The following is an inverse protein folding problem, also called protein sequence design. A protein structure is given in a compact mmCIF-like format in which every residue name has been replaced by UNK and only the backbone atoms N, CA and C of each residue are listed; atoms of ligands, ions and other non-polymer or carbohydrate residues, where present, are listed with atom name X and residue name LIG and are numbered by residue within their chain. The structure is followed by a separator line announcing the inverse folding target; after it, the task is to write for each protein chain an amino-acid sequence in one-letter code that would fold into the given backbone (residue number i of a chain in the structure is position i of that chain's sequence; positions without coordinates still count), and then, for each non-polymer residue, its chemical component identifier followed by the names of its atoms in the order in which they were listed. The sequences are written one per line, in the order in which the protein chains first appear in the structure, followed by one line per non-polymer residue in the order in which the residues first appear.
data_IF_242834875909
#
_entry.id   IF_242834875909
#
_cell.length_a   1.000
_cell.length_b   1.000
_cell.length_c   1.000
_cell.angle_alpha   90.00
_cell.angle_beta   90.00
_cell.angle_gamma   90.00
#
_symmetry.space_group_name_H-M   'P 1'
#
loop_
_entity.id
_entity.type
_entity.pdbx_description
1 polymer ?
#
# COMPACT_ATOMS: atom_id res chain seq x y z
N UNK A 1 -11.79 11.17 10.83
CA UNK A 1 -12.00 10.69 8.98
C UNK A 1 -11.39 9.65 8.96
N UNK A 2 -10.47 9.24 8.74
CA UNK A 2 -9.55 8.26 8.91
C UNK A 2 -10.78 7.33 8.85
N UNK A 3 -11.05 6.62 9.88
CA UNK A 3 -12.26 5.05 9.91
C UNK A 3 -13.32 5.25 9.40
N UNK A 4 -13.97 6.47 9.50
CA UNK A 4 -15.44 6.14 8.54
C UNK A 4 -15.32 6.19 7.15
N UNK A 5 -14.19 7.34 6.39
CA UNK A 5 -13.94 6.65 5.34
C UNK A 5 -13.39 5.55 4.39
N UNK A 6 -12.39 4.94 5.72
CA UNK A 6 -12.17 3.67 5.39
C UNK A 6 -13.63 2.79 5.16
N UNK A 7 -15.17 2.98 6.03
CA UNK A 7 -16.19 1.85 6.19
C UNK A 7 -17.16 2.83 4.93
N UNK A 8 -17.28 3.62 4.87
CA UNK A 8 -18.39 4.48 4.13
C UNK A 8 -17.53 4.56 2.71
N UNK A 9 -16.51 4.77 2.17
CA UNK A 9 -16.23 5.45 1.26
C UNK A 9 -15.47 6.88 1.49
N UNK A 10 -14.47 7.37 0.84
CA UNK A 10 -14.55 9.22 1.09
C UNK A 10 -15.78 9.76 0.36
N UNK A 11 -16.00 9.10 -1.15
CA UNK A 11 -16.61 10.16 -2.05
C UNK A 11 -18.69 10.36 -0.49
N UNK A 12 -18.71 9.76 0.44
CA UNK A 12 -20.08 9.44 0.79
C UNK A 12 -19.54 9.93 2.55
N UNK A 13 -17.93 10.80 2.53
CA UNK A 13 -18.14 11.59 4.17
C UNK A 13 -18.01 13.20 3.24
N UNK A 14 -19.03 14.00 3.77
CA UNK A 14 -18.91 15.75 3.78
C UNK A 14 -18.10 16.08 5.08
N UNK A 15 -17.66 17.29 5.02
CA UNK A 15 -17.37 18.10 6.34
C UNK A 15 -17.71 18.20 7.71
N UNK A 16 -19.26 18.58 6.71
CA UNK A 16 -20.19 18.34 8.36
C UNK A 16 -19.95 16.78 9.12
N UNK A 17 -20.17 15.53 8.10
CA UNK A 17 -20.14 14.77 9.07
C UNK A 17 -18.82 14.27 9.77
N UNK A 18 -17.86 15.20 9.49
CA UNK A 18 -16.09 15.06 9.75
C UNK A 18 -16.50 15.72 11.47
N UNK A 19 -17.08 17.16 10.88
CA UNK A 19 -17.06 17.81 12.44
C UNK A 19 -18.14 17.08 13.24
N UNK A 20 -19.20 16.46 13.01
CA UNK A 20 -20.11 15.92 13.98
C UNK A 20 -19.45 14.85 14.22
N UNK A 21 -18.59 14.32 13.71
CA UNK A 21 -17.85 12.79 14.47
C UNK A 21 -16.90 13.21 15.73
N UNK A 22 -16.61 14.73 15.23
CA UNK A 22 -15.27 14.89 15.95
C UNK A 22 -15.55 15.64 17.51
N UNK A 23 -17.21 16.17 17.55
CA UNK A 23 -18.04 16.47 18.11
C UNK A 23 -17.33 18.66 18.01
N UNK A 24 -16.92 18.86 17.29
CA UNK A 24 -16.89 20.16 16.64
C UNK A 24 -17.94 20.48 15.54
N UNK A 25 -17.84 22.18 15.67
CA UNK A 25 -18.49 22.99 14.61
C UNK A 25 -17.81 22.85 13.16
N UNK A 26 -18.39 22.83 12.47
CA UNK A 26 -18.35 22.96 10.86
C UNK A 26 -17.27 24.15 10.93
N UNK A 27 -17.72 25.39 11.36
CA UNK A 27 -16.76 26.55 11.58
C UNK A 27 -15.12 26.31 12.29
N UNK A 28 -15.58 25.47 13.38
CA UNK A 28 -14.24 24.90 13.90
C UNK A 28 -13.77 24.31 12.91
N UNK A 29 -14.42 23.37 11.97
CA UNK A 29 -13.49 22.36 11.01
C UNK A 29 -13.20 23.58 9.75
N UNK A 30 -13.69 24.07 9.52
CA UNK A 30 -13.01 25.01 8.47
C UNK A 30 -12.36 26.38 8.53
N UNK A 31 -11.87 26.61 10.16
CA UNK A 31 -10.57 27.23 10.39
C UNK A 31 -9.73 26.66 10.30
N UNK A 32 -9.38 25.15 10.29
CA UNK A 32 -8.66 24.56 10.17
C UNK A 32 -8.06 23.98 9.05
N UNK A 33 -9.35 23.76 7.84
CA UNK A 33 -9.08 23.33 6.57
C UNK A 33 -10.34 23.96 5.66
N UNK A 34 -10.01 24.38 4.80
CA UNK A 34 -10.33 25.42 3.63
C UNK A 34 -11.50 24.38 2.79
N UNK A 35 -11.02 23.13 3.07
CA UNK A 35 -11.93 22.02 1.98
C UNK A 35 -11.64 20.91 3.08
N UNK A 36 -12.36 19.36 2.10
CA UNK A 36 -12.39 18.41 2.25
C UNK A 36 -10.82 17.40 1.64
N UNK A 37 -10.59 18.44 0.49
CA UNK A 37 -9.31 18.17 -0.34
C UNK A 37 -8.06 18.08 0.80
N UNK A 38 -8.07 19.09 1.36
CA UNK A 38 -7.26 19.64 2.67
C UNK A 38 -6.31 18.25 3.24
N UNK A 39 -7.51 18.18 4.22
CA UNK A 39 -7.93 16.60 5.03
C UNK A 39 -7.16 15.85 4.16
N UNK A 40 -7.31 15.27 3.07
CA UNK A 40 -7.23 14.18 2.31
C UNK A 40 -5.65 14.29 1.99
N UNK A 41 -4.99 15.33 1.57
CA UNK A 41 -3.54 15.83 2.24
C UNK A 41 -3.02 15.62 3.40
N UNK A 42 -3.91 16.67 4.53
CA UNK A 42 -2.53 16.11 5.56
C UNK A 42 -2.76 14.09 5.66
N UNK A 43 -3.89 13.47 5.65
CA UNK A 43 -4.31 11.72 6.10
C UNK A 43 -3.09 10.96 4.86
N UNK A 44 -2.74 11.77 3.99
CA UNK A 44 -1.72 10.91 2.85
C UNK A 44 -0.22 11.22 3.73
N UNK A 45 0.08 12.82 3.99
CA UNK A 45 1.39 13.11 4.77
C UNK A 45 0.87 11.86 5.76
N UNK A 46 0.13 11.84 6.32
CA UNK A 46 0.50 11.01 7.68
C UNK A 46 0.59 9.10 7.16
N UNK A 47 -0.17 9.03 6.28
CA UNK A 47 0.18 7.84 5.60
C UNK A 47 1.40 7.37 5.18
N UNK A 48 2.05 8.50 4.40
CA UNK A 48 3.36 8.67 3.63
C UNK A 48 4.33 8.63 4.87
N UNK A 49 4.61 9.27 5.92
CA UNK A 49 5.20 9.17 7.50
C UNK A 49 5.21 7.41 7.99
N UNK A 50 3.92 7.28 8.25
CA UNK A 50 3.68 5.98 8.78
C UNK A 50 4.15 5.04 8.04
N UNK A 51 4.02 4.86 6.40
CA UNK A 51 5.14 3.58 5.58
C UNK A 51 6.32 4.23 5.69
N UNK A 52 7.27 5.21 5.52
CA UNK A 52 8.06 5.24 5.69
C UNK A 52 9.08 4.96 7.42
N UNK A 53 8.41 5.10 8.38
CA UNK A 53 8.86 4.89 9.72
C UNK A 53 8.95 3.20 9.56
N UNK A 54 7.50 2.45 9.47
CA UNK A 54 8.05 0.76 8.95
C UNK A 54 9.21 0.49 8.06
N UNK A 55 9.18 1.30 7.18
CA UNK A 55 10.21 0.90 6.00
C UNK A 55 11.40 1.44 6.28
N UNK A 56 11.62 1.92 7.36
CA UNK A 56 13.46 2.77 8.17
C UNK A 56 13.76 1.65 9.16
N UNK A 57 12.76 1.25 9.78
CA UNK A 57 12.90 0.82 11.21
C UNK A 57 12.66 -1.14 10.85
N UNK A 58 11.82 -1.49 10.39
CA UNK A 58 11.72 -2.90 9.98
C UNK A 58 13.31 -3.15 9.29
N UNK A 59 13.42 -4.46 10.34
CA UNK A 59 14.56 -5.50 9.64
C UNK A 59 14.53 -5.54 8.04
N UNK A 60 15.15 -5.37 7.49
CA UNK A 60 15.25 -6.18 6.03
C UNK A 60 15.56 -7.47 5.65
N UNK A 61 14.52 -7.60 4.65
CA UNK A 61 14.71 -9.75 4.59
C UNK A 61 15.68 -10.24 4.58
N UNK A 62 15.98 -11.27 5.15
CA UNK A 62 17.27 -12.49 5.28
C UNK A 62 16.81 -13.46 4.71
N UNK A 63 15.68 -14.08 4.53
CA UNK A 63 15.13 -14.92 3.66
C UNK A 63 13.77 -14.60 2.99
N UNK A 64 13.36 -15.76 2.33
CA UNK A 64 11.52 -15.59 1.64
C UNK A 64 10.48 -15.84 2.78
N UNK A 65 10.44 -16.01 3.88
CA UNK A 65 9.56 -15.78 4.96
C UNK A 65 9.73 -14.32 5.77
N UNK A 66 10.84 -13.37 5.62
CA UNK A 66 10.80 -12.39 6.43
C UNK A 66 10.73 -11.30 4.96
N UNK A 67 10.97 -11.54 3.68
CA UNK A 67 9.85 -11.18 2.86
C UNK A 67 8.38 -10.95 2.93
N UNK A 68 7.92 -12.14 2.83
CA UNK A 68 5.97 -11.91 3.14
C UNK A 68 6.15 -11.07 4.63
N UNK A 69 6.68 -11.09 5.40
CA UNK A 69 6.24 -10.99 6.64
C UNK A 69 6.86 -9.25 6.40
N UNK A 70 7.56 -8.55 6.21
CA UNK A 70 7.91 -7.07 5.39
C UNK A 70 7.13 -6.69 4.86
N UNK A 71 6.30 -7.26 3.41
CA UNK A 71 5.50 -7.10 2.69
C UNK A 71 3.80 -6.92 3.36
N UNK A 72 3.69 -7.90 4.49
CA UNK A 72 2.98 -8.06 4.93
C UNK A 72 2.69 -6.64 5.62
N UNK A 73 3.52 -6.20 6.46
CA UNK A 73 3.74 -4.76 6.99
C UNK A 73 3.61 -3.94 6.21
N UNK A 74 3.91 -3.58 4.93
CA UNK A 74 3.82 -2.47 4.13
C UNK A 74 2.31 -2.40 4.05
N UNK A 75 1.43 -4.03 3.74
CA UNK A 75 -0.17 -3.74 3.53
C UNK A 75 -0.83 -3.29 4.91
N UNK A 76 -0.12 -3.74 5.68
CA UNK A 76 -0.86 -3.45 7.50
C UNK A 76 -1.19 -1.94 7.36
N UNK A 77 0.41 -1.47 7.37
CA UNK A 77 0.29 0.16 7.02
C UNK A 77 -1.23 0.70 5.71
N UNK A 78 -0.86 0.25 4.83
CA UNK A 78 -1.90 0.49 3.99
C UNK A 78 -3.47 0.42 3.89
N UNK A 79 -3.67 -0.65 4.74
CA UNK A 79 -5.32 -1.04 5.27
C UNK A 79 -5.63 0.09 6.28
N UNK A 80 -4.59 1.00 7.21
CA UNK A 80 -5.02 1.76 7.86
C UNK A 80 -5.80 2.79 7.08
N UNK A 81 -5.02 2.96 5.68
CA UNK A 81 -5.82 4.12 5.47
C UNK A 81 -5.63 3.83 3.72
N UNK A 82 -6.73 2.86 3.67
CA UNK A 82 -7.29 1.95 2.42
C UNK A 82 -8.19 2.74 1.51
N UNK A 83 -8.73 3.78 2.30
CA UNK A 83 -9.59 4.77 1.70
C UNK A 83 -8.94 5.49 0.91
N UNK A 84 -7.36 5.78 0.71
CA UNK A 84 -6.93 6.18 -0.44
C UNK A 84 -6.18 5.45 -1.56
N UNK A 85 -6.07 4.31 -1.52
CA UNK A 85 -6.26 3.11 -2.05
C UNK A 85 -7.39 2.95 -3.22
N UNK A 86 -8.10 3.14 -2.48
CA UNK A 86 -9.81 2.74 -2.85
C UNK A 86 -10.05 3.21 -4.33
N UNK A 87 -9.81 4.36 -4.99
CA UNK A 87 -10.10 5.17 -5.88
C UNK A 87 -9.04 6.23 -6.30
N UNK A 88 -7.34 5.81 -5.92
CA UNK A 88 -6.47 6.72 -5.51
C UNK A 88 -5.95 7.73 -7.14
N UNK A 89 -6.74 7.56 -8.03
CA UNK A 89 -6.46 8.22 -9.17
C UNK A 89 -7.61 9.01 -9.33
N UNK A 90 -9.03 9.21 -9.02
CA UNK A 90 -10.03 10.18 -9.12
C UNK A 90 -9.65 11.41 -7.46
N UNK A 91 -8.76 10.59 -6.15
CA UNK A 91 -7.91 11.59 -5.59
C UNK A 91 -7.20 12.35 -5.84
N UNK A 92 -5.99 12.02 -6.52
CA UNK A 92 -4.85 12.56 -7.12
C UNK A 92 -5.32 13.78 -8.32
N UNK A 93 -6.40 13.22 -9.36
CA UNK A 93 -7.35 14.38 -9.99
C UNK A 93 -8.02 15.67 -9.80
N UNK A 94 -8.17 15.40 -8.09
CA UNK A 94 -8.82 16.40 -7.34
C UNK A 94 -8.10 17.87 -7.32
N UNK A 95 -6.99 17.03 -6.97
CA UNK A 95 -5.94 17.94 -5.89
C UNK A 95 -4.33 17.93 -6.62
N UNK A 96 -3.82 19.28 -6.87
CA UNK A 96 -2.82 19.18 -7.68
C UNK A 96 -1.73 19.07 -6.77
N UNK A 97 -2.30 19.68 -5.11
CA UNK A 97 -0.73 19.23 -4.11
C UNK A 97 -0.98 17.85 -3.68
N UNK A 98 -1.99 16.89 -3.72
CA UNK A 98 -1.92 15.13 -3.66
C UNK A 98 -1.22 15.03 -4.61
N UNK A 99 -1.36 15.14 -5.79
CA UNK A 99 -0.91 14.58 -6.56
C UNK A 99 1.33 15.07 -6.66
N UNK A 100 1.33 16.17 -5.92
CA UNK A 100 3.21 16.60 -6.05
C UNK A 100 2.96 15.88 -4.59
N UNK A 101 2.58 15.85 -3.43
CA UNK A 101 2.86 15.07 -2.51
C UNK A 101 3.32 13.65 -2.83
N UNK A 102 1.98 12.99 -3.52
CA UNK A 102 1.90 11.13 -3.99
C UNK A 102 3.21 11.21 -5.01
N UNK A 103 3.77 11.86 -5.88
CA UNK A 103 4.68 11.78 -6.82
C UNK A 103 6.20 12.37 -6.12
N UNK A 104 6.16 13.12 -5.15
CA UNK A 104 7.43 12.81 -4.37
C UNK A 104 7.91 11.71 -3.39
N UNK A 105 6.98 11.71 -3.10
CA UNK A 105 6.74 10.15 -1.68
C UNK A 105 7.42 9.02 -2.55
N UNK A 106 6.22 8.58 -3.66
CA UNK A 106 6.37 7.50 -4.93
C UNK A 106 7.95 7.79 -5.62
N UNK A 107 8.85 8.72 -6.01
CA UNK A 107 10.46 8.85 -6.71
C UNK A 107 11.06 9.05 -5.36
N UNK A 108 11.12 9.62 -4.84
CA UNK A 108 11.94 10.07 -3.93
C UNK A 108 12.47 9.57 -2.63
N UNK A 109 11.10 8.40 -2.54
CA UNK A 109 11.24 8.15 -1.04
C UNK A 109 11.11 6.33 -1.33
N UNK A 110 10.08 5.97 -1.76
CA UNK A 110 9.35 4.62 -2.15
C UNK A 110 10.30 3.81 -2.76
N UNK A 111 10.34 4.36 -4.03
CA UNK A 111 11.18 3.61 -5.08
C UNK A 111 12.66 3.62 -4.96
N UNK A 112 13.48 4.68 -4.12
CA UNK A 112 14.72 4.22 -3.71
C UNK A 112 14.99 2.52 -2.55
N UNK A 113 13.92 3.15 -1.87
CA UNK A 113 13.61 1.22 -0.59
C UNK A 113 13.73 0.17 -0.94
N UNK A 114 12.65 0.06 -1.99
CA UNK A 114 12.33 -0.83 -2.66
C UNK A 114 13.22 -1.48 -3.66
N UNK A 115 14.59 -0.50 -4.22
CA UNK A 115 15.78 -0.81 -4.83
C UNK A 115 16.70 -1.65 -3.97
N UNK A 116 16.79 -0.60 -3.00
CA UNK A 116 17.40 -1.12 -2.20
C UNK A 116 17.21 -2.81 -1.55
N UNK A 117 15.87 -3.26 -1.35
CA UNK A 117 15.37 -4.49 -0.76
C UNK A 117 15.66 -5.20 -1.50
N UNK A 118 15.64 -5.38 -3.09
CA UNK A 118 15.51 -6.34 -4.32
C UNK A 118 16.72 -6.38 -3.97
N UNK A 119 18.24 -5.36 -3.64
CA UNK A 119 19.67 -5.34 -3.94
C UNK A 119 20.11 -6.51 -2.97
N UNK A 120 19.70 -6.40 -2.12
CA UNK A 120 19.95 -7.04 -0.42
C UNK A 120 19.38 -8.42 -0.95
N UNK A 121 18.36 -8.42 -1.22
CA UNK A 121 17.70 -10.04 -1.82
C UNK A 121 18.70 -10.62 -2.38
N UNK A 122 19.13 -9.50 -3.33
CA UNK A 122 20.02 -10.27 -4.73
C UNK A 122 21.95 -10.64 -3.78
N UNK A 123 21.98 -9.49 -3.19
CA UNK A 123 23.21 -10.49 -2.35
C UNK A 123 23.44 -11.11 -1.40
N UNK A 124 22.15 -11.45 -0.80
CA UNK A 124 21.86 -12.65 -0.33
C UNK A 124 21.51 -14.26 -0.58
N UNK A 125 21.51 -14.23 -2.55
CA UNK A 125 20.97 -15.45 -3.20
C UNK A 125 20.18 -15.57 -2.92
N UNK A 126 18.97 -15.18 -2.60
CA UNK A 126 17.40 -15.22 -2.12
C UNK A 126 17.17 -14.95 -3.98
N UNK A 127 17.54 -14.22 -4.57
CA UNK A 127 16.98 -13.92 -6.04
C UNK A 127 17.85 -13.78 -6.87
N UNK A 128 17.99 -13.94 -8.23
CA UNK A 128 18.79 -13.41 -9.12
C UNK A 128 18.29 -12.50 -10.35
N UNK A 129 18.82 -11.25 -9.94
CA UNK A 129 18.43 -10.14 -10.80
C UNK A 129 19.58 -9.41 -11.29
N UNK A 130 19.80 -8.91 -12.69
CA UNK A 130 20.11 -7.85 -13.09
C UNK A 130 19.96 -6.10 -12.61
N UNK A 131 21.05 -4.63 -12.47
CA UNK A 131 20.35 -3.80 -12.17
C UNK A 131 18.52 -3.51 -12.69
N UNK A 132 18.95 -3.74 -14.35
CA UNK A 132 17.33 -3.51 -15.04
C UNK A 132 16.48 -4.04 -14.57
N UNK A 133 16.38 -5.36 -14.10
CA UNK A 133 15.60 -6.08 -13.69
C UNK A 133 15.07 -5.82 -12.12
N UNK A 134 15.76 -5.80 -11.46
CA UNK A 134 15.73 -5.28 -9.82
C UNK A 134 15.04 -3.78 -10.14
N UNK A 135 14.92 -2.87 -10.84
CA UNK A 135 14.51 -0.94 -11.17
C UNK A 135 13.19 -1.75 -11.73
N UNK A 136 13.06 -2.48 -12.94
CA UNK A 136 11.48 -3.05 -13.67
C UNK A 136 10.43 -3.99 -12.25
N UNK A 137 11.32 -4.53 -11.82
CA UNK A 137 10.57 -5.45 -10.39
C UNK A 137 10.12 -4.24 -9.35
N UNK A 138 10.61 -3.33 -8.66
CA UNK A 138 10.80 -2.36 -8.20
C UNK A 138 9.54 -1.42 -8.37
N UNK A 139 9.52 -1.34 -9.60
CA UNK A 139 8.17 -0.52 -10.48
C UNK A 139 6.78 -1.38 -9.93
N UNK A 140 7.19 -2.66 -11.00
CA UNK A 140 5.94 -3.46 -11.08
C UNK A 140 5.43 -4.00 -9.77
N UNK A 141 6.11 -3.80 -8.74
CA UNK A 141 5.72 -4.20 -6.84
C UNK A 141 4.81 -2.94 -6.44
N UNK A 142 5.86 -1.68 -6.63
CA UNK A 142 5.08 -0.67 -6.37
C UNK A 142 3.61 -0.47 -7.05
N UNK A 143 3.76 -0.52 -7.68
CA UNK A 143 2.34 -0.49 -9.38
C UNK A 143 0.91 -1.12 -8.83
N UNK A 144 1.64 -2.41 -8.65
CA UNK A 144 0.74 -3.69 -8.06
C UNK A 144 -0.25 -3.23 -6.29
N UNK A 145 1.11 -3.08 -5.89
CA UNK A 145 0.20 -2.91 -4.50
C UNK A 145 -0.31 -1.57 -4.38
N UNK A 146 -0.13 -0.29 -5.01
CA UNK A 146 -0.66 0.73 -5.01
C UNK A 146 -1.48 1.06 -5.55
N UNK A 147 -1.78 0.06 -6.59
CA UNK A 147 -3.51 0.08 -7.18
C UNK A 147 -4.41 -1.27 -6.92
N UNK A 148 -3.87 -2.44 -6.29
CA UNK A 148 -4.37 -3.95 -5.48
C UNK A 148 -5.77 -3.02 -5.08
N UNK A 149 -6.12 -2.39 -3.93
CA UNK A 149 -7.30 -2.29 -3.58
C UNK A 149 -8.38 -1.86 -4.35
N UNK A 150 -8.06 -1.07 -5.20
CA UNK A 150 -9.23 -0.12 -6.48
C UNK A 150 -9.76 -1.55 -7.35
N UNK A 151 -8.24 -2.48 -8.09
CA UNK A 151 -7.89 -3.49 -8.81
C UNK A 151 -9.71 -4.88 -8.14
N UNK A 152 -8.91 -5.10 -6.98
CA UNK A 152 -9.78 -6.02 -6.62
C UNK A 152 -11.22 -5.62 -6.26
N UNK A 153 -11.56 -4.92 -5.50
CA UNK A 153 -12.52 -3.86 -5.52
C UNK A 153 -13.69 -4.21 -6.96
N UNK A 154 -12.68 -3.53 -8.14
CA UNK A 154 -13.45 -3.50 -9.03
C UNK A 154 -13.76 -4.93 -9.62
N UNK A 155 -13.16 -6.11 -9.76
CA UNK A 155 -13.12 -7.29 -10.14
C UNK A 155 -13.58 -7.92 -9.64
N UNK A 156 -14.62 -7.41 -8.21
CA UNK A 156 -15.54 -8.42 -7.16
C UNK A 156 -16.82 -7.53 -7.22
N UNK A 157 -16.92 -6.65 -8.21
CA UNK A 157 -17.99 -5.60 -8.29
C UNK A 157 -18.22 -5.14 -6.41
N UNK A 158 -17.23 -4.89 -5.45
CA UNK A 158 -17.67 -4.79 -4.12
C UNK A 158 -17.25 -3.31 -3.90
N UNK A 159 -17.85 -2.74 -3.06
CA UNK A 159 -17.47 -1.23 -2.19
C UNK A 159 -17.45 -1.05 -1.16
N UNK A 160 -16.43 -2.68 -0.74
CA UNK A 160 -16.56 -2.72 0.47
C UNK A 160 -14.62 -3.75 0.59
N UNK A 161 -13.93 -3.25 1.01
CA UNK A 161 -12.32 -4.12 0.97
C UNK A 161 -13.15 -4.99 2.36
N UNK A 162 -12.45 -6.22 2.45
CA UNK A 162 -11.88 -7.15 3.29
C UNK A 162 -10.90 -7.86 3.84
N UNK A 163 -10.49 -7.92 4.72
CA UNK A 163 -9.02 -8.57 5.06
C UNK A 163 -8.48 -9.57 4.16
N UNK A 164 -9.17 -10.55 3.49
CA UNK A 164 -8.84 -10.83 1.93
C UNK A 164 -8.24 -10.03 0.93
N UNK A 165 -8.77 -9.14 1.09
CA UNK A 165 -8.07 -8.25 -0.30
C UNK A 165 -6.95 -7.83 0.24
N UNK A 166 -6.49 -7.84 1.22
CA UNK A 166 -5.11 -7.55 1.44
C UNK A 166 -4.12 -8.37 1.99
N UNK A 167 -4.61 -10.04 1.94
CA UNK A 167 -3.95 -11.25 2.00
C UNK A 167 -3.87 -11.52 0.25
N UNK A 168 -4.65 -11.57 -0.58
CA UNK A 168 -4.73 -11.73 -1.92
C UNK A 168 -3.51 -10.45 -2.50
N UNK A 169 -3.22 -9.06 -2.11
CA UNK A 169 -2.23 -8.07 -2.74
C UNK A 169 -1.29 -8.74 -2.14
N UNK A 170 -0.72 -8.75 -0.91
CA UNK A 170 0.18 -9.76 -0.56
C UNK A 170 1.17 -10.49 -1.63
N UNK A 171 -0.02 -11.93 -1.64
CA UNK A 171 0.48 -13.08 -2.63
C UNK A 171 0.83 -12.71 -4.12
N UNK A 172 -0.03 -11.27 -4.62
CA UNK A 172 0.07 -10.81 -5.64
C UNK A 172 1.42 -9.88 -5.99
N UNK A 173 1.70 -9.11 -5.13
CA UNK A 173 3.41 -8.74 -5.36
C UNK A 173 4.02 -9.23 -4.95
N UNK A 174 4.62 -10.63 -4.04
CA UNK A 174 5.53 -11.17 -3.11
C UNK A 174 4.95 -12.18 -4.88
N UNK A 175 3.92 -12.67 -5.85
CA UNK A 175 4.64 -13.47 -7.32
C UNK A 175 5.15 -12.83 -8.30
N UNK A 176 5.07 -11.54 -8.46
CA UNK A 176 6.43 -11.32 -9.25
C UNK A 176 8.54 -11.45 -8.41
N UNK A 177 8.28 -11.48 -7.52
CA UNK A 177 9.50 -12.10 -7.05
C UNK A 177 9.92 -13.49 -7.57
N UNK A 178 8.86 -14.43 -7.80
CA UNK A 178 8.74 -15.66 -8.13
C UNK A 178 9.78 -16.10 -9.18
N UNK A 179 10.00 -15.61 -10.25
CA UNK A 179 10.78 -16.03 -11.69
C UNK A 179 12.24 -15.37 -11.49
N UNK A 180 12.35 -14.98 -10.31
CA UNK A 180 14.06 -13.99 -9.61
C UNK A 180 14.43 -15.29 -9.20
N UNK A 181 13.74 -15.74 -7.87
CA UNK A 181 13.78 -16.89 -6.94
C UNK A 181 14.69 -18.13 -7.33
N UNK A 182 16.19 -18.16 -6.61
CA UNK A 182 16.91 -18.90 -6.84
C UNK A 182 16.10 -20.98 -6.30
N UNK A 183 16.59 -21.61 -7.11
CA UNK A 183 16.23 -22.85 -6.83
C UNK A 183 15.46 -23.26 -5.58
N UNK A 184 16.63 -23.38 -4.70
CA UNK A 184 16.40 -23.74 -3.22
C UNK A 184 15.48 -23.28 -2.33
N UNK A 185 15.13 -21.88 -2.60
CA UNK A 185 14.41 -20.37 -2.15
C UNK A 185 12.63 -20.64 -2.96
N UNK A 186 12.54 -21.40 -4.07
CA UNK A 186 11.26 -21.94 -4.32
C UNK A 186 10.22 -22.54 -4.17
N UNK A 187 10.59 -23.66 -3.74
CA UNK A 187 10.22 -24.18 -3.12
C UNK A 187 9.30 -23.76 -1.94
N UNK A 188 9.81 -23.23 -0.60
CA UNK A 188 9.52 -22.97 0.70
C UNK A 188 8.83 -21.90 0.13
N UNK A 189 8.62 -20.47 -0.85
CA UNK A 189 8.08 -20.02 -1.33
C UNK A 189 6.61 -20.53 -1.51
N UNK A 190 6.92 -21.16 -2.71
CA UNK A 190 5.33 -21.79 -3.21
C UNK A 190 4.72 -22.48 -1.85
N UNK A 191 5.50 -23.18 -1.33
CA UNK A 191 4.45 -23.74 -0.06
C UNK A 191 4.04 -22.65 0.77
N UNK A 192 4.37 -21.50 0.93
CA UNK A 192 3.97 -20.70 1.98
C UNK A 192 3.19 -19.73 1.13
N UNK A 193 3.41 -19.23 -0.27
CA UNK A 193 2.25 -18.86 -0.86
C UNK A 193 0.93 -19.37 -0.59
N UNK A 194 0.79 -20.75 -1.39
CA UNK A 194 0.24 -21.77 -1.48
C UNK A 194 -0.89 -22.08 -0.50
N UNK A 195 0.01 -22.08 1.00
CA UNK A 195 -1.36 -21.88 2.22
C UNK A 195 -1.76 -21.11 2.78
N UNK A 196 -1.40 -19.70 1.82
CA UNK A 196 -2.27 -18.63 2.12
C UNK A 196 -3.26 -18.16 1.17
N UNK A 197 -3.11 -19.30 0.22
CA UNK A 197 -4.12 -19.33 -0.59
C UNK A 197 -5.66 -20.28 -0.24
N UNK A 198 -5.31 -21.31 0.26
CA UNK A 198 -6.27 -22.52 0.65
C UNK A 198 -7.34 -21.76 1.63
N UNK A 199 -6.75 -20.39 2.56
CA UNK A 199 -7.94 -20.36 3.70
C UNK A 199 -8.74 -19.06 2.60
N UNK A 200 -8.16 -18.66 1.75
CA UNK A 200 -9.10 -18.24 0.91
C UNK A 200 -10.26 -18.21 -0.52
N UNK A 201 -10.19 -19.73 -0.53
CA UNK A 201 -11.04 -20.13 -1.79
C UNK A 201 -12.68 -20.91 -0.70
N UNK A 202 -12.32 -20.72 0.68
CA UNK A 202 -13.35 -21.24 1.59
C UNK A 202 -13.79 -19.87 1.72
#
# INVERSE_FOLDING_TARGET
MLFRSNEEGERNISTNHIAAHLGISPGNLYYHFRNKDEIIVQLFKRYSEALLAYLNEAVLPSDVEDSINYMAGIYDVMWEYRFLFSDVNTLLARSAELLGEHNTFTQAKVSPLLVNLLTQLNGLNIIQADQTAMNDLAVNMWMVTKYWFDFDSSLRGRTKLTEDSKARGIRRTLSLLRPYLLPEHREKYDRRITAASDILQS
#
